data_IF_699537850393
#
_entry.id   IF_699537850393
#
_cell.length_a   1.000
_cell.length_b   1.000
_cell.length_c   1.000
_cell.angle_alpha   90.00
_cell.angle_beta   90.00
_cell.angle_gamma   90.00
#
_symmetry.space_group_name_H-M   'P 1'
#
loop_
_entity.id
_entity.type
_entity.pdbx_description
1 polymer ?
#
# COMPACT_ATOMS: atom_id res chain seq x y z
N UNK A 1 -16.12 14.80 0.33
CA UNK A 1 -15.49 14.22 0.66
C UNK A 1 -15.78 12.34 0.93
N UNK A 2 -16.93 12.53 0.83
CA UNK A 2 -16.97 10.87 1.12
C UNK A 2 -16.82 10.18 -0.24
N UNK A 3 -17.54 10.98 -1.17
CA UNK A 3 -18.00 10.30 -2.98
C UNK A 3 -16.88 9.40 -3.43
N UNK A 4 -15.44 10.26 -2.92
CA UNK A 4 -14.28 9.91 -3.81
C UNK A 4 -14.03 8.11 -3.26
N UNK A 5 -13.73 7.79 -1.94
CA UNK A 5 -13.33 6.80 -1.28
C UNK A 5 -14.42 6.02 -1.51
N UNK A 6 -15.97 6.03 -1.33
CA UNK A 6 -16.75 5.36 -2.07
C UNK A 6 -16.94 4.65 -3.46
N UNK A 7 -16.32 5.40 -4.27
CA UNK A 7 -16.19 5.07 -5.16
C UNK A 7 -15.29 4.01 -5.43
N UNK A 8 -13.38 3.79 -5.09
CA UNK A 8 -12.94 2.72 -4.86
C UNK A 8 -13.25 1.43 -3.57
N UNK A 9 -13.81 2.03 -2.72
CA UNK A 9 -14.59 0.81 -2.07
C UNK A 9 -15.53 -0.01 -2.49
N UNK A 10 -16.60 0.57 -3.65
CA UNK A 10 -17.34 -0.11 -4.04
C UNK A 10 -17.05 -1.25 -5.62
N UNK A 11 -15.35 -0.43 -5.87
CA UNK A 11 -14.35 -0.81 -6.83
C UNK A 11 -13.43 -2.22 -6.26
N UNK A 12 -13.58 -1.88 -4.86
CA UNK A 12 -12.53 -3.19 -3.84
C UNK A 12 -13.75 -4.16 -3.80
N UNK A 13 -13.83 -4.80 -4.75
CA UNK A 13 -14.36 -6.21 -5.11
C UNK A 13 -13.51 -7.32 -4.67
N UNK A 14 -12.67 -7.43 -5.41
CA UNK A 14 -11.62 -8.41 -5.19
C UNK A 14 -10.58 -8.70 -4.24
N UNK A 15 -10.94 -7.53 -3.33
CA UNK A 15 -9.91 -7.70 -2.40
C UNK A 15 -10.26 -8.40 -1.28
N UNK A 16 -10.08 -9.01 -0.73
CA UNK A 16 -10.31 -10.14 0.75
C UNK A 16 -9.53 -9.20 1.80
N UNK A 17 -9.46 -7.93 1.70
CA UNK A 17 -8.76 -7.48 2.95
C UNK A 17 -10.67 -6.78 3.33
N UNK A 18 -10.75 -7.15 5.32
CA UNK A 18 -11.45 -6.57 5.92
C UNK A 18 -11.42 -5.06 6.20
N UNK A 19 -10.33 -4.58 5.99
CA UNK A 19 -9.86 -3.35 6.50
C UNK A 19 -9.61 -2.77 5.66
N UNK A 20 -10.36 -1.52 5.11
CA UNK A 20 -10.01 -0.85 3.91
C UNK A 20 -9.58 0.46 3.96
N UNK A 21 -9.43 1.15 5.12
CA UNK A 21 -9.15 2.85 5.98
C UNK A 21 -7.68 3.01 4.95
N UNK A 22 -7.60 2.39 4.59
CA UNK A 22 -6.20 2.97 3.14
C UNK A 22 -6.63 3.58 2.52
N UNK A 23 -8.22 3.19 1.71
CA UNK A 23 -8.96 4.09 0.57
C UNK A 23 -9.21 5.30 0.98
N UNK A 24 -9.25 5.78 2.61
CA UNK A 24 -9.40 7.05 2.80
C UNK A 24 -8.39 7.80 3.00
N UNK A 25 -7.07 7.42 2.26
CA UNK A 25 -5.91 8.40 2.11
C UNK A 25 -6.44 9.50 1.19
N UNK A 26 -5.75 10.77 1.86
CA UNK A 26 -5.60 12.26 1.31
C UNK A 26 -5.71 12.08 -0.51
N UNK A 27 -4.35 11.38 -0.47
CA UNK A 27 -3.90 11.57 -1.76
C UNK A 27 -4.58 10.78 -2.75
N UNK A 28 -5.14 9.24 -2.43
CA UNK A 28 -6.23 8.69 -3.44
C UNK A 28 -7.50 9.16 -3.51
N UNK A 29 -8.07 10.31 -2.49
CA UNK A 29 -8.84 11.02 -2.41
C UNK A 29 -8.57 12.41 -3.92
N UNK A 30 -7.46 12.50 -3.58
CA UNK A 30 -6.84 13.54 -4.78
C UNK A 30 -6.89 13.03 -6.23
N UNK A 31 -6.13 12.07 -6.44
CA UNK A 31 -6.45 11.27 -7.32
C UNK A 31 -8.23 11.33 -8.06
N UNK A 32 -9.01 10.45 -7.12
CA UNK A 32 -10.25 10.50 -7.69
C UNK A 32 -10.52 12.29 -8.32
N UNK A 33 -10.19 12.78 -6.92
CA UNK A 33 -10.46 14.73 -7.85
C UNK A 33 -10.45 14.96 -9.11
N UNK A 34 -9.19 14.70 -9.19
CA UNK A 34 -8.32 14.89 -10.51
C UNK A 34 -8.72 14.76 -11.87
N UNK A 35 -8.60 13.52 -11.58
CA UNK A 35 -9.51 12.62 -13.02
C UNK A 35 -11.04 12.89 -13.10
N UNK A 36 -11.67 13.38 -12.04
CA UNK A 36 -12.97 13.94 -12.35
C UNK A 36 -13.00 15.63 -12.47
N UNK A 37 -11.48 15.92 -12.71
CA UNK A 37 -11.80 17.03 -13.00
C UNK A 37 -10.71 17.45 -14.64
N UNK A 38 -10.15 16.81 -15.08
CA UNK A 38 -9.34 16.76 -15.83
C UNK A 38 -10.26 16.64 -17.50
N UNK A 39 -11.83 16.14 -17.50
CA UNK A 39 -12.64 16.57 -18.63
C UNK A 39 -11.94 14.90 -19.52
N UNK A 40 -11.57 15.34 -20.70
CA UNK A 40 -11.80 14.36 -21.79
C UNK A 40 -10.16 14.11 -22.52
N UNK A 41 -9.48 14.98 -22.21
CA UNK A 41 -7.78 15.20 -21.96
C UNK A 41 -7.20 16.31 -21.04
N UNK A 42 -6.30 15.00 -20.30
CA UNK A 42 -5.66 16.17 -19.26
C UNK A 42 -4.59 15.32 -18.71
N UNK A 43 -2.99 15.80 -18.25
CA UNK A 43 -2.42 14.62 -17.37
C UNK A 43 -2.68 15.68 -15.92
N UNK A 44 -2.57 14.32 -15.09
CA UNK A 44 -2.36 14.31 -13.50
C UNK A 44 -0.69 13.85 -12.91
N UNK A 45 -0.03 14.61 -12.30
CA UNK A 45 1.10 14.44 -11.54
C UNK A 45 1.06 15.03 -10.10
N UNK A 46 1.65 13.62 -9.09
CA UNK A 46 1.62 13.35 -8.14
C UNK A 46 2.93 12.61 -7.54
N UNK A 47 3.31 13.24 -6.58
CA UNK A 47 4.15 12.83 -5.38
C UNK A 47 3.81 12.04 -4.09
N UNK A 48 3.39 11.17 -4.04
CA UNK A 48 2.44 10.45 -2.50
C UNK A 48 3.16 9.06 -2.35
N UNK A 49 2.19 8.60 -1.36
CA UNK A 49 2.66 6.89 -0.74
C UNK A 49 2.62 6.42 -1.58
N UNK A 50 3.41 5.43 -1.89
CA UNK A 50 3.33 4.06 -2.73
C UNK A 50 2.69 2.96 -2.74
N UNK A 51 2.21 2.76 -1.55
CA UNK A 51 1.15 1.63 -0.64
C UNK A 51 -0.11 1.74 -1.93
N UNK A 52 -0.38 1.98 -2.74
CA UNK A 52 -1.91 2.39 -3.71
C UNK A 52 -1.55 0.85 -5.21
N UNK A 53 0.20 0.69 -5.29
CA UNK A 53 0.74 0.21 -6.42
C UNK A 53 0.76 -1.40 -6.17
N UNK A 54 0.69 -1.80 -5.29
CA UNK A 54 0.84 -3.14 -5.19
C UNK A 54 0.02 -3.81 -3.50
N UNK A 55 -0.36 -2.70 -3.20
CA UNK A 55 -1.46 -3.17 -1.98
C UNK A 55 -2.63 -3.52 -2.22
N UNK A 56 -3.18 -4.79 -1.32
CA UNK A 56 -4.13 -5.68 -1.63
C UNK A 56 -5.37 -4.62 -1.28
N UNK A 57 -5.51 -3.99 -0.47
CA UNK A 57 -6.40 -2.70 -0.85
C UNK A 57 -7.05 -2.39 -2.11
N UNK A 58 -5.82 -1.62 -2.34
CA UNK A 58 -5.96 -0.63 -3.63
C UNK A 58 -6.10 -1.01 -4.90
N UNK A 59 -6.61 -2.53 -5.18
CA UNK A 59 -7.37 -3.15 -6.84
C UNK A 59 -8.39 -2.34 -6.95
N UNK A 60 -9.38 -2.01 -6.16
CA UNK A 60 -10.13 -0.94 -7.03
C UNK A 60 -9.71 0.24 -7.66
N UNK A 61 -8.66 0.88 -6.80
CA UNK A 61 -8.02 2.06 -7.27
C UNK A 61 -7.18 1.66 -8.61
N UNK A 62 -6.79 0.71 -8.69
CA UNK A 62 -5.44 0.33 -9.85
C UNK A 62 -6.95 0.04 -11.11
N UNK A 63 -7.99 -0.45 -10.89
CA UNK A 63 -8.97 -0.89 -12.06
C UNK A 63 -9.27 0.19 -12.28
N UNK A 64 -9.46 0.98 -11.58
CA UNK A 64 -10.15 2.39 -11.62
C UNK A 64 -9.48 3.68 -12.39
N UNK A 65 -7.96 3.15 -12.43
CA UNK A 65 -7.11 4.28 -12.94
C UNK A 65 -7.02 3.34 -14.32
N UNK A 66 -7.08 2.01 -14.52
CA UNK A 66 -7.13 1.30 -15.77
C UNK A 66 -8.03 1.94 -16.93
N UNK A 67 -9.39 1.71 -16.41
CA UNK A 67 -10.58 2.00 -17.01
C UNK A 67 -10.29 3.65 -17.68
N UNK A 68 -9.76 4.37 -16.70
CA UNK A 68 -10.27 5.53 -16.82
C UNK A 68 -9.40 6.66 -17.48
N UNK A 69 -8.04 5.68 -17.63
CA UNK A 69 -6.32 6.50 -18.25
C UNK A 69 -6.24 5.98 -19.35
N UNK A 70 -5.27 6.53 -20.26
CA UNK A 70 -4.71 6.24 -21.38
C UNK A 70 -3.10 5.46 -21.55
N UNK A 71 -2.27 6.15 -20.40
CA UNK A 71 -1.11 6.49 -20.26
C UNK A 71 -0.45 6.29 -18.27
N UNK A 72 0.01 5.45 -18.03
CA UNK A 72 0.40 5.66 -16.19
C UNK A 72 1.88 5.21 -16.07
N UNK A 73 2.21 6.43 -15.69
CA UNK A 73 4.10 6.32 -15.39
C UNK A 73 4.04 6.26 -13.90
N UNK A 74 4.60 5.28 -13.61
CA UNK A 74 4.96 5.23 -12.08
C UNK A 74 6.22 5.07 -11.82
N UNK A 75 6.76 5.42 -10.81
CA UNK A 75 8.26 5.42 -10.38
C UNK A 75 8.44 5.90 -8.94
N UNK A 76 8.61 4.17 -8.60
CA UNK A 76 8.85 3.76 -7.12
C UNK A 76 10.07 4.28 -6.94
N UNK A 77 9.87 4.92 -6.00
CA UNK A 77 11.06 5.68 -4.61
C UNK A 77 11.35 4.61 -3.67
N UNK A 78 10.62 3.90 -3.44
CA UNK A 78 10.43 2.91 -1.95
C UNK A 78 10.41 3.87 -0.96
N UNK A 79 11.40 3.43 0.39
CA UNK A 79 11.91 4.16 1.42
C UNK A 79 10.77 3.79 2.87
N UNK A 80 10.02 1.90 2.26
CA UNK A 80 9.34 1.65 3.22
C UNK A 80 9.95 1.33 4.71
N UNK A 81 10.36 2.53 5.61
CA UNK A 81 10.73 2.06 6.85
C UNK A 81 9.50 0.83 7.80
N UNK A 82 8.63 0.71 7.38
CA UNK A 82 7.99 -0.43 8.42
C UNK A 82 8.17 -2.18 7.83
N UNK A 83 9.07 -1.89 6.95
CA UNK A 83 9.61 -3.50 6.66
C UNK A 83 10.48 -4.01 7.22
N UNK A 84 10.90 -5.63 7.49
CA UNK A 84 11.67 -5.65 8.49
C UNK A 84 13.03 -6.49 7.65
N UNK A 85 14.36 -6.89 8.31
CA UNK A 85 15.23 -7.80 8.01
C UNK A 85 15.59 -7.00 6.48
N UNK A 86 15.97 -7.93 5.28
CA UNK A 86 16.39 -7.42 4.19
C UNK A 86 15.60 -7.12 3.58
N UNK A 87 14.35 -6.79 3.57
CA UNK A 87 13.52 -6.27 2.74
C UNK A 87 13.50 -4.43 3.79
N UNK A 88 13.54 -4.44 4.50
CA UNK A 88 14.08 -2.93 5.15
C UNK A 88 15.54 -2.37 4.69
N UNK A 89 16.29 -3.03 3.93
CA UNK A 89 17.59 -3.05 3.76
C UNK A 89 17.56 -2.46 2.54
N UNK A 90 16.85 -3.16 1.55
CA UNK A 90 16.48 -2.85 0.35
C UNK A 90 15.94 -1.83 -0.33
N UNK A 91 14.39 -1.54 0.78
CA UNK A 91 13.99 -0.30 1.04
C UNK A 91 14.66 1.36 1.26
N UNK A 92 15.56 0.53 2.24
CA UNK A 92 16.88 2.10 2.57
C UNK A 92 16.36 2.85 3.21
N UNK A 93 16.82 4.57 2.49
CA UNK A 93 16.31 5.61 2.98
C UNK A 93 14.99 6.45 1.96
N UNK A 94 14.40 6.93 2.87
CA UNK A 94 12.97 7.68 2.28
C UNK A 94 13.07 9.27 2.01
N UNK A 95 12.92 9.33 0.74
CA UNK A 95 13.43 10.96 0.25
C UNK A 95 12.85 11.85 1.15
N UNK A 96 11.90 11.85 1.75
CA UNK A 96 11.76 12.51 2.77
C UNK A 96 12.19 12.82 4.05
N UNK A 97 13.14 11.64 3.93
CA UNK A 97 13.81 11.61 5.38
C UNK A 97 13.02 10.89 6.69
N UNK A 98 13.63 11.70 7.80
CA UNK A 98 12.22 11.81 8.87
C UNK A 98 11.08 11.85 8.86
N UNK A 99 10.36 12.63 7.88
CA UNK A 99 8.90 12.94 7.49
C UNK A 99 8.32 11.72 7.23
N UNK A 100 8.81 10.52 6.25
CA UNK A 100 8.38 9.48 5.57
C UNK A 100 8.78 8.03 6.27
N UNK A 101 7.73 7.31 6.50
CA UNK A 101 7.53 6.08 7.04
C UNK A 101 7.04 5.10 5.86
N UNK A 102 6.34 5.43 4.65
CA UNK A 102 5.89 4.62 3.59
C UNK A 102 6.92 4.54 2.62
N UNK A 103 6.44 3.77 1.57
CA UNK A 103 6.80 3.77 0.04
C UNK A 103 6.73 4.76 -0.56
N UNK A 104 7.29 6.04 -1.29
CA UNK A 104 7.06 7.28 -1.90
C UNK A 104 7.14 6.83 -3.57
N UNK A 105 6.03 7.13 -4.12
CA UNK A 105 5.94 7.26 -5.42
C UNK A 105 5.98 8.56 -6.47
N UNK A 106 6.38 8.37 -7.42
CA UNK A 106 5.91 9.85 -8.61
C UNK A 106 4.68 9.06 -9.22
N UNK A 107 3.30 9.56 -9.28
CA UNK A 107 2.70 9.04 -11.15
C UNK A 107 2.44 10.48 -11.55
N UNK A 108 2.68 9.69 -13.03
CA UNK A 108 2.02 10.80 -14.05
C UNK A 108 0.85 9.80 -15.12
N UNK A 109 -0.26 10.62 -14.92
CA UNK A 109 -0.96 9.95 -15.50
C UNK A 109 -1.78 10.36 -16.70
N UNK A 110 -2.04 10.28 -17.93
CA UNK A 110 -2.81 10.73 -18.94
C UNK A 110 -4.13 10.71 -19.24
N UNK A 111 -4.57 11.09 -19.97
CA UNK A 111 -6.62 10.93 -20.34
C UNK A 111 -6.30 11.45 -21.83
N UNK A 112 -7.11 10.90 -22.70
CA UNK A 112 -7.12 10.80 -24.10
C UNK A 112 -8.89 10.41 -23.86
N UNK A 113 -9.46 10.91 -25.24
CA UNK A 113 -10.82 11.14 -25.07
C UNK A 113 -11.28 9.78 -25.58
N UNK A 114 -10.63 9.08 -26.64
CA UNK A 114 -10.69 7.73 -26.68
C UNK A 114 -9.71 7.01 -25.75
N UNK A 115 -9.74 6.07 -24.97
CA UNK A 115 -8.94 5.26 -24.59
C UNK A 115 -8.45 4.34 -25.00
N UNK A 116 -7.95 3.77 -25.76
CA UNK A 116 -7.22 2.73 -25.72
C UNK A 116 -6.84 1.98 -24.89
N UNK A 117 -6.58 0.55 -24.94
CA UNK A 117 -6.14 -0.10 -23.73
C UNK A 117 -4.65 0.82 -22.88
N UNK A 118 -5.29 0.70 -21.73
CA UNK A 118 -4.13 1.63 -20.76
C UNK A 118 -2.91 1.20 -20.84
N UNK A 119 -1.77 1.79 -20.90
CA UNK A 119 -0.44 1.76 -21.18
C UNK A 119 0.74 2.14 -19.27
N UNK A 120 0.64 1.01 -18.86
CA UNK A 120 1.01 0.93 -17.78
C UNK A 120 2.71 0.76 -17.80
N UNK A 121 3.57 2.13 -17.40
CA UNK A 121 5.24 2.15 -17.67
C UNK A 121 5.27 2.33 -16.28
N UNK A 122 6.36 1.84 -15.30
CA UNK A 122 6.40 1.12 -14.16
C UNK A 122 8.02 1.35 -14.07
N UNK A 123 8.89 2.20 -12.80
CA UNK A 123 10.17 2.28 -12.76
C UNK A 123 10.19 2.01 -11.64
N UNK A 124 10.98 1.06 -10.93
CA UNK A 124 12.07 0.69 -9.49
C UNK A 124 13.04 1.27 -9.57
N UNK A 125 13.31 2.22 -8.58
CA UNK A 125 14.65 3.08 -8.65
C UNK A 125 15.53 2.28 -8.26
N UNK A 126 15.74 0.93 -7.33
CA UNK A 126 16.61 -0.24 -6.84
C UNK A 126 16.74 -0.04 -5.37
N UNK A 127 17.63 -1.06 -5.31
CA UNK A 127 18.04 -1.53 -3.90
C UNK A 127 18.81 -0.94 -3.26
N UNK A 128 18.84 -0.56 -2.04
CA UNK A 128 19.88 -0.11 -1.26
C UNK A 128 20.32 1.60 -1.10
N UNK A 129 19.51 2.23 -1.60
CA UNK A 129 19.64 3.34 -1.67
C UNK A 129 19.42 4.26 -1.16
N UNK A 130 20.32 5.50 -0.19
CA UNK A 130 20.13 6.15 0.75
C UNK A 130 19.13 7.32 -0.24
N UNK A 131 18.29 8.12 0.86
CA UNK A 131 17.75 9.17 0.49
C UNK A 131 18.50 10.41 -0.58
N UNK A 132 19.79 10.40 -0.59
CA UNK A 132 20.66 11.54 -1.74
C UNK A 132 20.48 10.76 -2.81
N UNK A 133 21.15 9.53 -2.73
CA UNK A 133 21.00 8.79 -3.97
C UNK A 133 19.97 8.33 -5.13
N UNK A 134 18.93 8.21 -3.91
CA UNK A 134 17.41 8.27 -4.85
C UNK A 134 17.28 9.99 -5.54
N UNK A 135 17.49 10.94 -4.77
CA UNK A 135 17.51 12.39 -5.18
C UNK A 135 18.00 12.72 -6.23
N UNK A 136 19.56 12.05 -6.51
CA UNK A 136 20.74 12.48 -7.14
C UNK A 136 20.43 11.38 -8.80
N UNK A 137 19.54 10.46 -8.44
CA UNK A 137 18.83 9.81 -9.70
C UNK A 137 17.53 10.17 -10.46
N UNK A 138 17.00 10.94 -9.23
CA UNK A 138 15.65 11.86 -9.94
C UNK A 138 16.14 12.88 -10.71
N UNK A 139 16.79 13.79 -10.13
CA UNK A 139 17.44 14.94 -10.61
C UNK A 139 18.10 14.63 -11.87
N UNK A 140 18.87 13.86 -12.35
CA UNK A 140 19.06 13.31 -13.33
C UNK A 140 18.12 12.39 -14.57
N UNK A 141 16.99 12.11 -14.10
CA UNK A 141 15.54 11.49 -15.11
C UNK A 141 15.07 12.20 -15.91
N UNK A 142 14.69 12.02 -17.00
CA UNK A 142 14.49 12.25 -17.91
C UNK A 142 13.38 11.33 -18.15
N UNK A 143 11.77 11.81 -19.15
CA UNK A 143 11.13 10.53 -19.68
C UNK A 143 11.80 10.06 -20.60
N UNK A 144 12.84 10.19 -21.49
CA UNK A 144 13.76 9.54 -22.43
C UNK A 144 14.99 8.59 -21.88
N UNK A 145 15.36 8.98 -20.78
CA UNK A 145 16.62 8.16 -20.42
C UNK A 145 15.91 7.29 -19.16
N UNK A 146 14.79 7.10 -18.26
CA UNK A 146 14.54 6.66 -17.78
C UNK A 146 13.72 4.65 -18.76
N UNK A 147 14.46 3.86 -17.72
CA UNK A 147 14.02 2.33 -18.26
C UNK A 147 13.22 1.83 -18.13
N UNK A 148 11.84 2.18 -18.57
CA UNK A 148 10.36 1.97 -18.49
C UNK A 148 9.77 0.56 -18.42
N UNK A 149 9.28 -0.38 -17.36
CA UNK A 149 8.97 -1.61 -17.92
C UNK A 149 7.75 -1.37 -18.19
N UNK A 150 7.02 -1.82 -19.19
CA UNK A 150 5.33 -2.14 -19.91
C UNK A 150 5.06 -3.34 -18.25
N UNK A 151 4.27 -3.11 -17.69
CA UNK A 151 2.92 -3.73 -16.43
C UNK A 151 1.85 -4.29 -17.58
N UNK A 152 1.47 -5.26 -17.89
CA UNK A 152 -0.11 -6.18 -18.47
C UNK A 152 -0.62 -6.08 -17.08
N UNK A 153 -1.62 -5.20 -16.25
CA UNK A 153 -2.16 -6.13 -15.18
C UNK A 153 -3.05 -7.24 -15.39
N UNK A 154 -3.36 -8.06 -14.35
CA UNK A 154 -4.05 -9.33 -14.61
C UNK A 154 -5.55 -8.56 -14.41
N UNK A 155 -6.73 -9.31 -14.54
CA UNK A 155 -8.71 -9.52 -14.61
C UNK A 155 -8.43 -8.91 -13.13
N UNK A 156 -7.37 -8.89 -11.47
CA UNK A 156 -7.64 -8.21 -10.38
C UNK A 156 -7.28 -6.96 -10.36
N UNK A 157 -6.78 -6.32 -11.20
CA UNK A 157 -6.05 -5.31 -11.08
C UNK A 157 -4.53 -5.35 -10.22
N UNK A 158 -4.20 -6.81 -10.14
CA UNK A 158 -2.32 -6.65 -9.66
C UNK A 158 -1.52 -6.10 -10.90
N UNK A 159 -0.82 -5.05 -10.62
CA UNK A 159 0.01 -4.92 -11.18
C UNK A 159 1.49 -5.28 -11.33
N UNK A 160 1.99 -5.43 -9.47
CA UNK A 160 2.91 -5.78 -9.63
C UNK A 160 2.61 -7.80 -8.72
N UNK A 161 3.90 -8.32 -8.33
CA UNK A 161 3.08 -9.19 -7.87
C UNK A 161 1.92 -9.92 -7.93
N UNK A 162 1.68 -10.18 -9.01
CA UNK A 162 0.46 -10.89 -9.27
C UNK A 162 0.05 -12.37 -8.41
N UNK A 163 -0.78 -12.39 -8.39
CA UNK A 163 -1.45 -13.56 -7.93
C UNK A 163 -1.17 -15.07 -8.90
N UNK A 164 -0.94 -15.99 -8.62
CA UNK A 164 -0.89 -16.91 -9.15
C UNK A 164 -2.21 -17.89 -9.56
N UNK A 165 -2.47 -18.19 -10.77
CA UNK A 165 -3.91 -18.52 -11.24
C UNK A 165 -4.81 -19.38 -10.37
N UNK A 166 -3.76 -20.17 -9.70
CA UNK A 166 -4.53 -22.07 -8.49
C UNK A 166 -4.69 -20.84 -7.54
N UNK A 167 -4.28 -19.83 -6.95
CA UNK A 167 -4.50 -18.90 -6.21
C UNK A 167 -5.98 -19.24 -5.26
N UNK A 168 -7.01 -19.04 -5.86
CA UNK A 168 -8.39 -18.95 -5.51
C UNK A 168 -8.66 -20.94 -5.22
N UNK A 169 -7.80 -21.72 -5.72
CA UNK A 169 -8.25 -22.99 -5.57
C UNK A 169 -7.23 -23.60 -4.16
N UNK A 170 -6.95 -23.09 -3.43
CA UNK A 170 -5.92 -23.34 -2.40
C UNK A 170 -6.79 -23.12 -1.24
N UNK A 171 -6.43 -23.95 -0.46
CA UNK A 171 -7.21 -24.22 0.94
C UNK A 171 -6.97 -22.62 1.58
N UNK A 172 -8.08 -21.83 2.50
CA UNK A 172 -8.00 -20.76 3.32
C UNK A 172 -7.02 -21.27 4.70
N UNK A 173 -6.03 -20.94 5.10
CA UNK A 173 -5.53 -20.95 6.08
C UNK A 173 -6.26 -21.51 7.22
N UNK A 174 -7.12 -20.22 7.33
CA UNK A 174 -8.19 -20.26 8.63
C UNK A 174 -9.59 -19.56 7.88
N UNK A 175 -10.36 -20.58 8.12
CA UNK A 175 -11.94 -19.62 8.19
C UNK A 175 -12.57 -20.29 9.55
N UNK A 176 -13.94 -19.33 10.12
CA UNK A 176 -14.22 -19.42 11.35
C UNK A 176 -15.64 -19.68 11.09
N UNK A 177 -16.27 -19.33 9.75
CA UNK A 177 -17.27 -18.55 9.44
C UNK A 177 -18.07 -19.76 8.41
N UNK A 178 -17.56 -20.44 7.37
CA UNK A 178 -17.55 -21.00 6.71
C UNK A 178 -17.53 -22.57 6.61
N UNK A 179 -18.48 -23.57 6.39
CA UNK A 179 -18.25 -24.80 6.57
C UNK A 179 -18.04 -25.37 5.30
N UNK A 180 -18.43 -24.33 3.94
CA UNK A 180 -18.34 -25.07 2.85
C UNK A 180 -16.85 -24.90 2.38
N UNK A 181 -16.51 -23.86 2.88
CA UNK A 181 -15.00 -23.91 2.39
C UNK A 181 -13.62 -24.58 3.17
N UNK A 182 -13.31 -25.37 2.39
CA UNK A 182 -12.18 -26.24 2.83
C UNK A 182 -10.95 -25.39 3.69
N UNK A 183 -10.98 -24.81 5.08
CA UNK A 183 -9.92 -24.32 5.71
C UNK A 183 -9.55 -25.52 6.22
N UNK A 184 -7.68 -25.29 6.37
CA UNK A 184 -6.65 -25.68 7.28
C UNK A 184 -6.99 -25.49 9.04
N UNK A 185 -7.06 -24.64 9.20
CA UNK A 185 -7.70 -24.26 10.64
C UNK A 185 -9.15 -23.71 10.76
N UNK A 186 -10.12 -24.45 11.81
CA UNK A 186 -11.33 -23.82 12.04
C UNK A 186 -11.09 -23.23 13.07
N UNK A 187 -10.53 -23.79 13.78
CA UNK A 187 -10.24 -22.65 15.33
C UNK A 187 -8.85 -21.97 15.20
N UNK A 188 -8.98 -20.99 15.53
CA UNK A 188 -7.32 -19.71 15.75
C UNK A 188 -8.01 -18.79 16.41
N UNK A 189 -7.13 -18.12 16.90
CA UNK A 189 -6.90 -17.14 17.75
C UNK A 189 -5.68 -16.16 17.24
N UNK A 190 -5.73 -14.50 17.54
CA UNK A 190 -3.97 -14.05 17.55
C UNK A 190 -3.47 -14.13 18.75
N UNK A 191 -3.57 -14.71 19.72
CA UNK A 191 -3.37 -14.44 20.91
C UNK A 191 -3.98 -13.76 21.93
N UNK A 192 -3.30 -13.82 23.10
CA UNK A 192 -3.41 -13.01 23.84
C UNK A 192 -2.75 -11.60 23.49
N UNK A 193 -3.65 -10.38 22.66
CA UNK A 193 -3.09 -9.11 22.54
C UNK A 193 -3.21 -8.04 23.35
N UNK A 194 -2.30 -7.50 24.41
CA UNK A 194 -2.04 -6.64 25.54
C UNK A 194 -1.94 -5.36 24.72
N UNK A 195 -1.39 -5.32 23.49
CA UNK A 195 -1.42 -3.73 22.64
C UNK A 195 -0.10 -2.96 23.97
N UNK A 196 0.57 -3.61 25.25
CA UNK A 196 1.45 -3.17 26.24
C UNK A 196 2.29 -4.06 26.51
N UNK A 197 3.07 -4.76 25.68
CA UNK A 197 3.68 -5.61 25.83
C UNK A 197 4.79 -6.08 26.83
N UNK A 198 5.75 -4.70 26.74
CA UNK A 198 6.36 -4.52 27.46
C UNK A 198 6.54 -3.72 28.81
N UNK A 199 4.96 -4.31 29.02
CA UNK A 199 4.73 -4.30 30.31
C UNK A 199 3.81 -5.26 30.92
N UNK A 200 3.31 -6.25 30.29
CA UNK A 200 2.52 -7.26 30.44
C UNK A 200 3.16 -8.54 30.61
N UNK A 201 4.70 -8.46 29.69
CA UNK A 201 5.29 -9.70 29.65
C UNK A 201 6.98 -9.50 30.72
N UNK A 202 7.53 -10.21 31.26
CA UNK A 202 9.07 -9.84 32.49
C UNK A 202 8.94 -11.56 32.22
N UNK A 203 10.56 -11.38 32.88
CA UNK A 203 10.80 -12.84 33.04
C UNK A 203 10.42 -13.32 34.72
N UNK A 204 9.97 -12.82 35.73
CA UNK A 204 9.71 -13.14 37.14
C UNK A 204 8.60 -12.35 37.17
N UNK A 205 7.47 -12.97 37.99
CA UNK A 205 6.11 -13.02 38.33
C UNK A 205 6.00 -11.05 39.27
N UNK A 206 7.18 -10.97 39.47
CA UNK A 206 7.75 -9.54 40.67
C UNK A 206 7.32 -8.62 39.55
N UNK A 207 8.63 -8.68 38.54
CA UNK A 207 9.01 -7.55 37.65
C UNK A 207 7.95 -7.33 36.72
N UNK A 208 6.44 -8.44 36.37
CA UNK A 208 5.40 -8.04 36.03
C UNK A 208 4.74 -7.26 36.66
N UNK A 209 4.45 -7.61 38.43
CA UNK A 209 3.49 -6.74 38.91
C UNK A 209 4.14 -5.29 39.01
N UNK A 210 5.53 -5.26 39.25
CA UNK A 210 6.26 -3.57 39.62
C UNK A 210 6.01 -2.49 38.21
N UNK A 211 5.91 -3.66 36.97
CA UNK A 211 5.88 -2.52 35.74
C UNK A 211 4.12 -2.21 35.39
N UNK A 212 3.69 -3.14 36.18
CA UNK A 212 1.90 -3.39 35.61
C UNK A 212 1.60 -2.04 37.02
N UNK A 213 1.98 -1.95 37.94
CA UNK A 213 2.15 -0.96 38.79
C UNK A 213 2.55 0.34 38.75
N UNK A 214 3.55 0.22 38.35
CA UNK A 214 3.52 1.96 37.33
C UNK A 214 3.40 2.08 35.80
N UNK A 215 2.32 1.33 35.11
CA UNK A 215 1.80 1.80 33.90
C UNK A 215 0.54 2.31 34.69
N UNK A 216 -0.50 1.56 35.44
CA UNK A 216 -1.79 1.95 36.49
C UNK A 216 -1.39 3.36 36.97
N UNK A 217 -0.31 3.17 37.77
CA UNK A 217 0.23 4.85 38.52
C UNK A 217 -0.05 6.13 37.45
N UNK A 218 0.87 5.88 36.44
CA UNK A 218 1.18 6.73 35.34
C UNK A 218 -0.36 6.98 34.59
N UNK A 219 -1.20 5.85 34.38
CA UNK A 219 -2.46 6.19 33.54
C UNK A 219 -3.47 7.29 34.31
N UNK A 220 -2.96 7.09 35.62
CA UNK A 220 -4.04 7.99 36.43
C UNK A 220 -3.33 9.59 36.90
N UNK A 221 -2.13 9.58 36.49
CA UNK A 221 -1.55 10.68 36.73
C UNK A 221 -1.92 11.85 35.26
N UNK A 222 -2.71 11.11 34.44
CA UNK A 222 -2.90 11.72 33.44
C UNK A 222 -4.17 12.08 32.72
N UNK A 223 -5.10 11.71 33.66
CA UNK A 223 -6.70 12.04 34.08
C UNK A 223 -6.66 13.61 34.22
#
# INVERSE_FOLDING_TARGET
SSAASDVYKRQARNSSATNKNSLYDSYLRAFRWSIDRIGTHGVMAFVSNGGWIDGNTADGVRLSLDDELSDIYVYNLRGNARTAGDVRRQEAGNVFRDGGRTTIAIIIAVKREIPDDVCIHYRDIGDYLSADEKLAIVDRSTFDNIDWQIIDPNIYGDWLNQRDEDFETWPVLGDKNSDDIPAIFKNFSAGLKTARDSWCYGSTPSAVTSQMQTLITVSYTHL
#
